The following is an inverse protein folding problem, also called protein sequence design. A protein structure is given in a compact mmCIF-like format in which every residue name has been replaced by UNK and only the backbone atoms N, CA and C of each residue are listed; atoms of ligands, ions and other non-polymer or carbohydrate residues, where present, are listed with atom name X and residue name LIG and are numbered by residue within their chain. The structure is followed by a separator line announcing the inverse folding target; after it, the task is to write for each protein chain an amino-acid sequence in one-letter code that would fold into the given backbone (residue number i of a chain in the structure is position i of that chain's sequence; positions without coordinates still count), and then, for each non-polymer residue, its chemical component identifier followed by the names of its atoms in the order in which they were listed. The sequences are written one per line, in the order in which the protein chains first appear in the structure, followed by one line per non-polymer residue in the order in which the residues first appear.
data_IF_921037153807
#
_entry.id   IF_921037153807
#
_cell.length_a   1.000
_cell.length_b   1.000
_cell.length_c   1.000
_cell.angle_alpha   90.00
_cell.angle_beta   90.00
_cell.angle_gamma   90.00
#
_symmetry.space_group_name_H-M   'P 1'
#
loop_
_entity.id
_entity.type
_entity.pdbx_description
1 polymer ?
#
# COMPACT_ATOMS: atom_id res chain seq x y z
N UNK A 1 28.52 -8.01 3.44
CA UNK A 1 27.64 -7.14 2.99
C UNK A 1 26.96 -8.72 2.36
N UNK A 2 25.87 -9.06 3.02
CA UNK A 2 25.50 -10.77 2.51
C UNK A 2 24.51 -10.67 1.11
N UNK A 3 24.36 -11.23 0.78
CA UNK A 3 23.26 -11.72 -0.50
C UNK A 3 21.45 -11.07 -0.27
N UNK A 4 21.33 -10.70 -1.65
CA UNK A 4 20.16 -10.31 -1.27
C UNK A 4 18.80 -11.60 -0.85
N UNK A 5 19.11 -12.28 -0.52
CA UNK A 5 18.57 -13.64 -0.28
C UNK A 5 18.91 -13.42 1.09
N UNK A 6 19.93 -13.68 1.86
CA UNK A 6 20.38 -13.17 3.26
C UNK A 6 19.60 -12.04 3.81
N UNK A 7 19.99 -11.08 2.89
CA UNK A 7 19.26 -9.88 3.42
C UNK A 7 17.50 -9.95 4.05
N UNK A 8 16.79 -10.57 2.68
CA UNK A 8 15.40 -10.78 2.99
C UNK A 8 15.49 -11.72 4.27
N UNK A 9 16.23 -13.17 4.05
CA UNK A 9 15.86 -14.04 5.16
C UNK A 9 15.79 -13.60 6.48
N UNK A 10 17.03 -12.72 6.64
CA UNK A 10 17.04 -11.69 7.99
C UNK A 10 16.17 -10.57 8.21
N UNK A 11 15.60 -10.47 7.46
CA UNK A 11 14.43 -9.24 7.03
C UNK A 11 14.83 -7.77 7.13
N UNK A 12 15.67 -7.44 6.75
CA UNK A 12 16.60 -6.28 6.60
C UNK A 12 16.17 -5.55 5.06
N UNK A 13 15.21 -6.66 4.09
CA UNK A 13 14.53 -6.08 3.43
C UNK A 13 12.97 -5.69 3.41
N UNK A 14 12.64 -4.57 4.06
CA UNK A 14 11.06 -4.44 4.17
C UNK A 14 10.26 -3.45 3.48
N UNK A 15 9.92 -3.76 1.95
CA UNK A 15 9.63 -2.80 1.12
C UNK A 15 8.38 -2.41 1.58
N UNK A 16 7.34 -3.19 1.87
CA UNK A 16 6.33 -2.46 2.93
C UNK A 16 6.76 -1.14 3.67
N UNK A 17 7.52 -1.32 4.42
CA UNK A 17 8.00 -0.10 5.40
C UNK A 17 8.52 0.94 4.74
N UNK A 18 9.48 0.14 3.35
CA UNK A 18 9.97 1.78 3.15
C UNK A 18 9.11 2.09 2.28
N UNK A 19 8.09 1.71 1.41
CA UNK A 19 7.40 2.73 0.55
C UNK A 19 6.10 3.23 1.00
N UNK A 20 6.82 4.71 1.25
CA UNK A 20 6.34 5.82 1.88
C UNK A 20 6.58 6.53 0.98
N UNK A 21 5.13 7.51 0.61
CA UNK A 21 5.37 8.61 -0.65
C UNK A 21 5.94 9.45 0.63
N UNK A 22 7.09 9.75 -0.19
CA UNK A 22 7.64 11.54 0.48
C UNK A 22 7.04 12.31 -0.22
N UNK A 23 5.66 12.11 -0.95
CA UNK A 23 5.64 13.54 -1.40
C UNK A 23 4.35 14.40 -0.80
N UNK A 24 4.88 15.83 -1.02
CA UNK A 24 4.09 16.78 -0.17
C UNK A 24 2.47 16.22 -0.24
N UNK A 25 2.44 16.11 -1.53
CA UNK A 25 0.68 15.78 -2.00
C UNK A 25 0.14 14.70 -0.99
N UNK A 26 0.79 13.54 -0.64
CA UNK A 26 0.68 12.39 -0.03
C UNK A 26 -0.21 13.12 0.93
N UNK A 27 1.13 13.82 2.03
CA UNK A 27 1.21 14.12 3.27
C UNK A 27 -0.32 14.98 3.52
N UNK A 28 -0.63 15.89 2.64
CA UNK A 28 -1.72 16.87 2.35
C UNK A 28 -3.02 15.77 1.98
N UNK A 29 -2.88 15.34 1.37
CA UNK A 29 -4.00 13.97 0.91
C UNK A 29 -4.63 13.79 2.28
N UNK A 30 -3.83 12.59 2.86
CA UNK A 30 -3.70 12.44 4.25
C UNK A 30 -4.36 13.26 5.39
N UNK A 31 -4.06 14.86 5.69
CA UNK A 31 -4.12 15.35 6.70
C UNK A 31 -6.10 16.11 6.14
N UNK A 32 -6.14 16.36 4.65
CA UNK A 32 -7.47 16.57 3.94
C UNK A 32 -8.49 15.53 4.34
N UNK A 33 -8.29 14.16 4.11
CA UNK A 33 -9.04 13.04 5.06
C UNK A 33 -9.20 13.11 6.32
N UNK A 34 -8.53 12.90 7.21
CA UNK A 34 -8.40 13.58 8.46
C UNK A 34 -9.51 14.70 8.77
N UNK A 35 -9.42 15.43 8.58
CA UNK A 35 -10.63 16.62 8.49
C UNK A 35 -11.45 16.45 8.38
N UNK A 36 -11.66 16.15 7.25
CA UNK A 36 -13.48 15.38 6.41
C UNK A 36 -14.08 14.10 7.52
N UNK A 37 -13.07 13.38 8.27
CA UNK A 37 -13.22 12.41 8.75
C UNK A 37 -13.80 12.97 10.13
N UNK A 38 -13.09 13.87 11.08
CA UNK A 38 -13.46 14.74 11.96
C UNK A 38 -14.74 15.32 12.04
N UNK A 39 -14.77 15.79 11.01
CA UNK A 39 -16.11 17.13 10.62
C UNK A 39 -17.18 16.15 9.81
N UNK A 40 -16.78 14.87 9.78
CA UNK A 40 -18.38 14.11 10.20
C UNK A 40 -18.65 13.60 11.46
N UNK A 41 -17.81 12.88 11.97
CA UNK A 41 -17.37 12.48 13.99
C UNK A 41 -18.39 13.65 14.65
N UNK A 42 -18.49 14.87 13.97
CA UNK A 42 -19.08 16.18 14.92
C UNK A 42 -20.80 16.13 14.44
N UNK A 43 -20.93 15.67 12.67
CA UNK A 43 -22.45 15.67 12.26
C UNK A 43 -23.13 14.88 12.39
N UNK A 44 -22.73 13.65 12.37
CA UNK A 44 -23.39 11.99 12.70
C UNK A 44 -23.67 12.25 13.48
N UNK A 45 -24.32 11.12 13.94
CA UNK A 45 -24.96 10.16 15.03
C UNK A 45 -24.16 9.26 15.78
N UNK A 46 -23.97 8.74 16.79
CA UNK A 46 -23.10 7.55 17.05
C UNK A 46 -23.20 6.29 16.02
N UNK A 47 -24.44 5.98 15.70
CA UNK A 47 -24.67 4.48 15.07
C UNK A 47 -24.62 4.82 13.11
N UNK A 48 -25.17 6.68 12.85
CA UNK A 48 -24.37 6.93 11.47
C UNK A 48 -23.04 6.72 11.32
N UNK A 49 -21.92 7.35 12.97
CA UNK A 49 -20.50 7.21 12.51
C UNK A 49 -19.80 5.92 12.30
N UNK A 50 -20.77 5.03 13.16
CA UNK A 50 -20.09 3.67 13.43
C UNK A 50 -20.02 3.12 11.61
N UNK A 51 -21.52 2.96 11.15
CA UNK A 51 -21.62 2.73 9.87
C UNK A 51 -20.61 3.52 8.57
N UNK A 52 -20.30 4.68 9.00
CA UNK A 52 -18.70 5.36 8.54
C UNK A 52 -17.80 4.87 8.64
N UNK A 53 -17.02 4.63 9.52
CA UNK A 53 -15.76 3.84 10.00
C UNK A 53 -15.88 2.23 8.90
N UNK A 54 -16.60 1.66 9.54
CA UNK A 54 -17.20 0.33 8.58
C UNK A 54 -16.55 0.38 7.16
N UNK A 55 -17.14 1.45 6.84
CA UNK A 55 -17.05 1.97 5.05
C UNK A 55 -15.70 2.21 5.29
N UNK A 56 -15.33 3.28 5.98
CA UNK A 56 -13.70 3.28 5.60
C UNK A 56 -13.09 1.97 5.31
N UNK A 57 -12.72 1.14 6.97
CA UNK A 57 -12.03 -0.25 6.92
C UNK A 57 -12.29 -0.80 5.37
N UNK A 58 -13.28 -1.15 4.83
CA UNK A 58 -13.52 -2.00 4.10
C UNK A 58 -12.64 -1.52 3.43
N UNK A 59 -13.41 -0.07 2.52
CA UNK A 59 -12.42 0.53 1.34
C UNK A 59 -10.96 0.59 1.95
N UNK A 60 -10.51 0.32 3.27
CA UNK A 60 -8.77 0.44 3.26
C UNK A 60 -8.63 -1.16 2.93
N UNK A 61 -9.24 -2.20 3.31
CA UNK A 61 -9.19 -3.43 3.35
C UNK A 61 -8.60 -3.77 1.68
N UNK A 62 -10.14 -3.14 1.08
CA UNK A 62 -10.11 -3.75 -0.50
C UNK A 62 -8.91 -2.99 -1.27
N UNK A 63 -8.24 -1.64 -0.84
CA UNK A 63 -7.34 -1.04 -1.26
C UNK A 63 -5.54 -1.77 -0.81
N UNK A 64 -5.70 -2.31 0.33
CA UNK A 64 -4.60 -3.38 0.52
C UNK A 64 -4.56 -4.47 -0.37
N UNK A 65 -5.90 -5.11 -0.45
CA UNK A 65 -5.68 -6.32 -1.51
C UNK A 65 -5.28 -5.99 -2.82
N UNK A 66 -5.14 -5.15 -3.22
CA UNK A 66 -5.52 -4.50 -4.80
C UNK A 66 -3.90 -4.06 -4.91
N UNK A 67 -3.46 -3.36 -3.97
CA UNK A 67 -2.09 -2.56 -3.19
C UNK A 67 -1.06 -4.32 -4.04
N UNK A 68 -1.49 -4.93 -2.91
CA UNK A 68 -0.65 -6.20 -2.79
C UNK A 68 -0.89 -7.31 -3.92
N UNK A 69 -1.85 -7.47 -4.62
CA UNK A 69 -1.91 -8.19 -6.04
C UNK A 69 -1.13 -7.09 -7.21
N UNK A 70 -1.29 -6.03 -7.12
CA UNK A 70 -0.45 -5.19 -8.39
C UNK A 70 1.22 -5.09 -7.81
N UNK A 71 1.60 -5.51 -6.21
CA UNK A 71 2.99 -5.57 -6.52
C UNK A 71 3.39 -6.94 -6.32
N UNK A 72 2.68 -8.01 -6.40
CA UNK A 72 3.08 -9.31 -7.01
C UNK A 72 2.64 -9.30 -8.33
N UNK A 73 2.14 -8.91 -8.83
CA UNK A 73 1.89 -8.92 -10.83
C UNK A 73 3.10 -7.81 -10.86
N UNK A 74 3.28 -6.44 -11.00
CA UNK A 74 4.71 -5.91 -10.79
C UNK A 74 5.62 -6.75 -10.72
N UNK A 75 6.05 -7.14 -9.76
CA UNK A 75 7.02 -8.32 -9.62
C UNK A 75 7.35 -9.76 -10.68
N UNK A 76 5.95 -10.23 -10.56
CA UNK A 76 6.06 -11.01 -11.62
C UNK A 76 6.42 -10.88 -13.18
N UNK A 77 5.93 -9.65 -13.81
CA UNK A 77 6.05 -8.71 -14.87
C UNK A 77 7.49 -8.47 -15.16
N UNK A 78 8.02 -7.93 -14.14
CA UNK A 78 9.59 -7.42 -13.97
C UNK A 78 10.65 -8.51 -14.33
N UNK A 79 9.93 -9.31 -13.50
CA UNK A 79 11.26 -10.88 -13.46
C UNK A 79 11.24 -11.37 -14.99
N UNK A 80 9.93 -11.75 -15.78
CA UNK A 80 9.55 -12.03 -16.92
C UNK A 80 10.48 -11.38 -18.06
N UNK A 81 10.33 -9.27 -17.87
CA UNK A 81 11.15 -8.86 -18.95
C UNK A 81 12.69 -9.23 -18.24
N UNK A 82 12.89 -9.24 -17.18
CA UNK A 82 14.41 -9.33 -17.00
C UNK A 82 14.96 -11.16 -18.01
N UNK A 83 13.83 -11.67 -17.66
CA UNK A 83 14.38 -13.35 -18.39
C UNK A 83 14.55 -12.82 -19.80
N UNK A 84 13.49 -12.47 -20.32
CA UNK A 84 13.47 -12.02 -21.93
C UNK A 84 15.01 -11.21 -22.47
N UNK A 85 14.86 -10.08 -21.75
CA UNK A 85 15.70 -8.98 -21.99
C UNK A 85 17.49 -9.68 -21.81
N UNK A 86 17.72 -10.79 -20.82
CA UNK A 86 19.03 -11.58 -20.76
C UNK A 86 18.86 -12.87 -21.78
N UNK A 87 18.15 -13.07 -22.63
CA UNK A 87 17.64 -14.58 -23.44
C UNK A 87 17.43 -15.47 -22.67
N UNK A 88 17.72 -15.52 -21.70
CA UNK A 88 16.90 -16.84 -20.55
C UNK A 88 15.47 -16.83 -21.07
N UNK A 89 14.43 -16.26 -21.28
CA UNK A 89 13.08 -16.38 -22.14
C UNK A 89 12.45 -17.32 -23.47
N UNK A 90 14.16 -17.45 -23.64
CA UNK A 90 13.97 -18.75 -24.78
C UNK A 90 15.25 -19.40 -24.77
#
# INVERSE_FOLDING_TARGET
MGSILENLYFGNIRPDEEVHPNHSEYQELNRTISSIIEAYHRKLTPEEYDELEKLIDLLGQTTSMYSAAAYTEGFRLGALMMMEVMGAGK
#
